data_IF_095265252640
#
_entry.id   IF_095265252640
#
_cell.length_a   1.000
_cell.length_b   1.000
_cell.length_c   1.000
_cell.angle_alpha   90.00
_cell.angle_beta   90.00
_cell.angle_gamma   90.00
#
_symmetry.space_group_name_H-M   'P 1'
#
loop_
_entity.id
_entity.type
_entity.pdbx_description
1 polymer ?
#
# COMPACT_ATOMS: atom_id res chain seq x y z
N UNK A 1 -8.71 -0.81 29.08
CA UNK A 1 -8.08 -0.86 28.39
C UNK A 1 -8.15 -1.86 27.30
N UNK A 2 -8.28 -1.99 26.22
CA UNK A 2 -8.40 -3.29 25.00
C UNK A 2 -7.04 -4.04 24.93
N UNK A 3 -7.85 -5.02 25.18
CA UNK A 3 -6.54 -6.07 24.68
C UNK A 3 -6.08 -6.16 23.67
N UNK A 4 -4.68 -6.04 22.94
CA UNK A 4 -3.90 -6.84 21.70
C UNK A 4 -4.58 -8.12 21.03
N UNK A 5 -5.01 -8.92 22.03
CA UNK A 5 -5.72 -10.15 21.25
C UNK A 5 -7.48 -9.72 20.66
N UNK A 6 -8.75 -9.08 21.47
CA UNK A 6 -9.76 -8.37 21.32
C UNK A 6 -9.49 -7.66 20.23
N UNK A 7 -9.19 -6.58 20.27
CA UNK A 7 -8.52 -5.65 19.27
C UNK A 7 -8.47 -6.59 17.26
N UNK A 8 -7.87 -7.75 17.98
CA UNK A 8 -7.34 -8.57 16.50
C UNK A 8 -8.77 -9.30 16.24
N UNK A 9 -9.34 -9.68 17.18
CA UNK A 9 -10.73 -10.90 17.06
C UNK A 9 -11.69 -9.71 16.22
N UNK A 10 -11.76 -8.85 16.90
CA UNK A 10 -12.56 -7.96 16.02
C UNK A 10 -12.23 -7.01 15.05
N UNK A 11 -11.18 -6.76 14.64
CA UNK A 11 -10.87 -5.98 13.49
C UNK A 11 -9.97 -6.95 12.55
N UNK A 12 -9.55 -8.11 12.44
CA UNK A 12 -8.70 -8.66 11.16
C UNK A 12 -9.14 -8.84 10.22
N UNK A 13 -10.75 -8.53 10.18
CA UNK A 13 -11.29 -8.37 8.44
C UNK A 13 -10.76 -6.69 8.14
N UNK A 14 -10.63 -6.03 8.71
CA UNK A 14 -10.51 -4.90 8.39
C UNK A 14 -9.06 -4.48 8.12
N UNK A 15 -8.22 -5.32 9.21
CA UNK A 15 -6.15 -4.93 9.10
C UNK A 15 -6.05 -6.62 7.64
N UNK A 16 -6.87 -6.84 7.42
CA UNK A 16 -6.27 -7.96 6.49
C UNK A 16 -7.12 -7.27 5.02
N UNK A 17 -8.40 -6.57 4.56
CA UNK A 17 -8.88 -5.94 3.81
C UNK A 17 -8.20 -6.02 2.49
N UNK A 18 -7.03 -5.18 2.60
CA UNK A 18 -6.22 -5.15 1.43
C UNK A 18 -5.64 -6.11 0.95
N UNK A 19 -5.05 -7.02 1.93
CA UNK A 19 -4.74 -8.53 1.53
C UNK A 19 -5.39 -9.19 0.57
N UNK A 20 -6.84 -8.96 1.05
CA UNK A 20 -7.90 -9.64 0.12
C UNK A 20 -7.89 -9.16 -1.19
N UNK A 21 -7.56 -7.94 -0.99
CA UNK A 21 -7.88 -7.38 -2.19
C UNK A 21 -7.12 -7.62 -3.30
N UNK A 22 -5.92 -7.78 -2.45
CA UNK A 22 -4.30 -8.10 -3.29
C UNK A 22 -4.64 -9.73 -4.01
N UNK A 23 -5.13 -10.43 -3.10
CA UNK A 23 -5.48 -11.55 -3.88
C UNK A 23 -6.18 -11.89 -5.02
N UNK A 24 -7.66 -11.05 -4.37
CA UNK A 24 -8.23 -11.04 -5.45
C UNK A 24 -7.88 -11.09 -6.93
N UNK A 25 -6.99 -9.96 -7.03
CA UNK A 25 -6.34 -9.23 -8.51
C UNK A 25 -5.31 -10.19 -8.96
N UNK A 26 -4.81 -10.99 -7.94
CA UNK A 26 -3.29 -11.84 -8.45
C UNK A 26 -4.50 -13.23 -8.89
N UNK A 27 -5.37 -13.85 -8.31
CA UNK A 27 -5.64 -15.08 -8.39
C UNK A 27 -6.68 -14.38 -9.52
N UNK A 28 -7.48 -13.53 -9.74
CA UNK A 28 -8.10 -13.03 -10.72
C UNK A 28 -9.77 -13.67 -10.30
N UNK A 29 -9.82 -13.81 -9.10
CA UNK A 29 -10.76 -14.73 -8.19
C UNK A 29 -11.63 -13.54 -7.32
N UNK A 30 -12.54 -12.74 -8.05
CA UNK A 30 -13.34 -11.76 -6.98
C UNK A 30 -14.09 -12.27 -6.07
N UNK A 31 -14.97 -13.57 -6.17
CA UNK A 31 -15.52 -14.70 -4.81
C UNK A 31 -14.73 -14.82 -3.76
N UNK A 32 -12.92 -14.66 -3.96
CA UNK A 32 -12.14 -15.07 -2.51
C UNK A 32 -12.73 -14.54 -1.74
N UNK A 33 -12.84 -15.01 -0.15
CA UNK A 33 -13.27 -14.70 0.92
C UNK A 33 -12.46 -14.40 1.93
N UNK A 34 -12.42 -13.97 3.10
CA UNK A 34 -11.67 -14.64 4.14
C UNK A 34 -10.99 -15.77 4.40
N UNK A 35 -10.10 -16.05 4.58
CA UNK A 35 -9.51 -17.68 5.22
C UNK A 35 -8.25 -17.49 6.01
N UNK A 36 -7.99 -18.22 6.52
CA UNK A 36 -6.90 -18.58 7.38
C UNK A 36 -5.27 -17.77 6.64
N UNK A 37 -5.15 -18.45 5.13
CA UNK A 37 -3.78 -17.47 4.80
C UNK A 37 -3.98 -15.62 4.72
N UNK A 38 -5.19 -15.61 4.55
CA UNK A 38 -5.26 -13.89 4.31
C UNK A 38 -4.99 -13.35 6.05
N UNK A 39 -5.72 -13.59 6.82
CA UNK A 39 -5.17 -13.62 8.39
C UNK A 39 -4.07 -13.83 8.78
N UNK A 40 -3.03 -14.80 8.29
CA UNK A 40 -1.65 -15.14 8.75
C UNK A 40 -0.69 -14.00 7.94
N UNK A 41 -1.31 -13.91 6.57
CA UNK A 41 -0.63 -13.13 6.10
C UNK A 41 -0.56 -11.46 6.62
N UNK A 42 -1.82 -10.68 7.24
CA UNK A 42 -1.96 -10.03 7.89
C UNK A 42 -0.95 -9.78 9.30
N UNK A 43 -0.90 -11.13 9.89
CA UNK A 43 0.13 -11.21 11.47
C UNK A 43 1.40 -11.16 10.92
N UNK A 44 2.03 -11.87 9.63
CA UNK A 44 3.10 -11.62 9.23
C UNK A 44 3.78 -10.35 9.08
N UNK A 45 2.71 -9.36 8.31
CA UNK A 45 3.24 -7.92 8.02
C UNK A 45 2.91 -7.03 9.15
N UNK A 46 2.24 -7.51 10.64
CA UNK A 46 1.98 -6.33 11.66
C UNK A 46 3.43 -7.07 12.63
N UNK A 47 3.82 -8.59 12.45
CA UNK A 47 5.04 -8.68 13.18
C UNK A 47 6.27 -8.14 12.55
N UNK A 48 6.64 -8.05 11.13
CA UNK A 48 7.72 -6.95 10.31
C UNK A 48 7.50 -5.89 10.78
N UNK A 49 6.32 -5.51 11.16
CA UNK A 49 6.41 -3.87 11.38
C UNK A 49 7.03 -3.63 12.89
N UNK A 50 6.38 -4.61 13.60
CA UNK A 50 7.03 -4.85 15.28
C UNK A 50 8.19 -4.66 14.84
N UNK A 51 8.98 -5.70 14.74
CA UNK A 51 10.32 -5.61 14.70
C UNK A 51 11.37 -4.36 13.88
N UNK A 52 10.49 -4.38 13.11
CA UNK A 52 11.41 -2.74 12.58
C UNK A 52 11.22 -1.40 13.20
N UNK A 53 10.16 -1.49 13.97
CA UNK A 53 10.10 -0.40 15.07
C UNK A 53 11.00 -0.87 16.42
N UNK A 54 11.73 -1.82 17.06
CA UNK A 54 12.59 -2.58 17.53
C UNK A 54 12.14 -3.09 18.57
N UNK A 55 10.80 -3.47 18.41
CA UNK A 55 9.78 -4.01 19.03
C UNK A 55 9.66 -6.05 19.45
N UNK A 56 9.24 -6.34 20.46
CA UNK A 56 9.53 -7.66 20.81
C UNK A 56 8.37 -8.67 19.41
N UNK A 57 8.90 -10.02 19.72
CA UNK A 57 7.69 -11.15 19.28
C UNK A 57 6.26 -11.07 19.27
N UNK A 58 5.44 -11.09 18.55
CA UNK A 58 3.87 -11.20 18.72
C UNK A 58 3.37 -11.70 19.90
N UNK A 59 3.71 -12.71 19.88
CA UNK A 59 3.99 -13.53 21.49
C UNK A 59 3.54 -13.04 22.88
N UNK A 60 4.73 -11.42 22.99
CA UNK A 60 4.57 -10.55 24.00
C UNK A 60 3.15 -9.54 24.39
N UNK A 61 2.45 -9.91 22.90
CA UNK A 61 1.06 -8.98 22.85
C UNK A 61 -0.07 -10.32 23.30
N UNK A 62 0.57 -11.58 23.60
CA UNK A 62 -0.93 -11.86 23.25
C UNK A 62 -1.48 -12.71 22.03
N UNK A 63 -0.93 -12.32 20.67
CA UNK A 63 -1.52 -12.31 19.61
C UNK A 63 -0.73 -13.82 19.02
N UNK A 64 -1.79 -14.37 17.81
CA UNK A 64 -1.55 -15.59 17.04
C UNK A 64 -0.68 -15.41 16.39
N UNK A 65 0.49 -17.16 16.91
CA UNK A 65 1.91 -16.57 15.83
C UNK A 65 1.91 -16.47 14.53
N UNK A 66 1.97 -15.48 14.07
CA UNK A 66 2.19 -16.12 11.91
C UNK A 66 3.37 -17.55 11.76
N UNK A 67 2.08 -18.09 10.85
CA UNK A 67 2.73 -19.49 9.79
C UNK A 67 3.95 -18.31 8.69
N UNK A 68 5.54 -18.71 9.29
CA UNK A 68 5.86 -17.95 8.32
C UNK A 68 6.60 -18.77 7.25
N UNK A 69 6.27 -20.15 7.03
CA UNK A 69 6.31 -21.55 6.39
C UNK A 69 5.72 -21.73 5.42
N UNK A 70 4.32 -21.38 5.50
CA UNK A 70 3.46 -21.38 4.61
C UNK A 70 3.73 -20.43 3.49
N UNK A 71 3.79 -20.98 2.61
CA UNK A 71 4.39 -20.00 1.15
C UNK A 71 3.21 -19.15 0.93
N UNK A 72 3.68 -17.23 1.44
CA UNK A 72 2.69 -16.30 1.91
C UNK A 72 2.08 -16.69 -0.36
N UNK A 73 1.44 -17.06 -0.09
CA UNK A 73 0.68 -16.99 -1.48
C UNK A 73 0.86 -15.13 -2.30
N UNK A 74 0.88 -14.13 -1.38
CA UNK A 74 0.99 -12.77 -1.40
C UNK A 74 2.33 -12.38 -0.78
N UNK A 75 3.15 -11.85 -1.61
CA UNK A 75 4.17 -11.20 -1.36
C UNK A 75 4.10 -9.82 -0.46
N UNK A 76 5.11 -8.94 0.35
CA UNK A 76 4.77 -8.29 1.14
C UNK A 76 4.30 -6.37 0.23
N UNK A 77 4.03 -6.12 0.80
CA UNK A 77 3.26 -4.59 0.15
C UNK A 77 4.21 -3.92 -0.30
N UNK A 78 5.38 -3.60 0.12
CA UNK A 78 6.90 -3.36 -0.70
C UNK A 78 7.24 -3.82 -1.49
N UNK A 79 7.25 -5.02 -1.87
CA UNK A 79 7.59 -5.77 -3.35
C UNK A 79 6.43 -5.12 -3.93
N UNK A 80 5.25 -5.49 -3.36
CA UNK A 80 4.22 -5.30 -4.52
C UNK A 80 3.96 -3.67 -5.00
N UNK A 81 4.23 -2.69 -4.07
CA UNK A 81 4.37 -1.04 -4.47
C UNK A 81 5.35 -1.20 -5.24
N UNK A 82 6.24 -1.68 -5.36
CA UNK A 82 7.69 -1.59 -6.08
C UNK A 82 7.21 -1.91 -7.82
N UNK A 83 6.41 -3.09 -8.20
CA UNK A 83 6.29 -3.78 -8.94
C UNK A 83 5.42 -2.99 -9.85
N UNK A 84 5.86 -2.17 -10.68
CA UNK A 84 5.30 -1.42 -11.71
C UNK A 84 6.34 -1.50 -13.00
N UNK A 85 5.52 -1.57 -14.21
CA UNK A 85 5.91 -1.77 -15.22
C UNK A 85 6.38 -0.81 -15.95
N UNK A 86 8.02 -0.31 -15.72
CA UNK A 86 8.94 0.37 -15.60
C UNK A 86 8.61 1.06 -17.63
N UNK A 87 8.97 0.33 -17.99
CA UNK A 87 8.64 0.00 -19.28
C UNK A 87 7.15 1.50 -20.21
N UNK A 88 6.21 0.63 -19.83
CA UNK A 88 4.74 1.26 -19.36
C UNK A 88 4.74 2.56 -18.63
N UNK A 89 5.81 2.91 -17.93
CA UNK A 89 5.41 4.27 -16.77
C UNK A 89 6.26 5.26 -17.84
N UNK A 90 7.40 4.73 -18.34
CA UNK A 90 8.10 5.35 -19.36
C UNK A 90 7.49 6.00 -20.31
N UNK A 91 6.93 5.15 -21.01
CA UNK A 91 6.04 5.64 -22.34
C UNK A 91 4.50 5.93 -22.01
N UNK A 92 4.34 6.08 -20.78
CA UNK A 92 3.40 7.20 -20.20
C UNK A 92 3.91 8.54 -20.16
N UNK A 93 5.19 9.06 -19.20
CA UNK A 93 5.55 10.25 -19.20
C UNK A 93 5.80 10.86 -20.77
N UNK A 94 6.46 10.23 -21.65
CA UNK A 94 6.68 10.56 -23.29
C UNK A 94 5.63 10.87 -23.57
N UNK A 95 4.49 10.60 -23.75
CA UNK A 95 3.13 10.67 -24.07
C UNK A 95 2.42 12.02 -23.58
N UNK A 96 2.51 12.26 -22.52
CA UNK A 96 2.34 13.15 -21.20
C UNK A 96 2.90 13.90 -20.91
N UNK A 97 3.79 14.47 -20.71
CA UNK A 97 5.06 15.33 -20.62
C UNK A 97 4.44 17.01 -21.43
N UNK A 98 4.32 15.81 -22.93
CA UNK A 98 4.13 17.46 -23.55
C UNK A 98 2.44 18.23 -23.52
N UNK A 99 1.71 17.22 -23.26
CA UNK A 99 0.47 17.94 -22.63
C UNK A 99 -0.07 18.32 -21.95
N UNK A 100 1.14 18.48 -20.81
CA UNK A 100 1.41 19.41 -19.20
C UNK A 100 0.81 20.76 -19.31
N UNK A 101 -0.04 21.38 -18.69
CA UNK A 101 -0.18 23.04 -19.01
C UNK A 101 1.04 23.32 -17.67
N UNK A 102 1.31 24.29 -18.08
CA UNK A 102 2.62 25.48 -17.24
C UNK A 102 2.44 25.11 -15.55
N UNK A 103 1.51 25.27 -15.48
CA UNK A 103 1.11 24.80 -13.94
C UNK A 103 1.63 23.40 -13.46
N UNK A 104 1.04 22.33 -14.03
CA UNK A 104 1.14 20.97 -13.88
C UNK A 104 2.65 20.76 -14.10
N UNK A 105 3.54 21.44 -15.17
CA UNK A 105 5.18 21.00 -15.80
C UNK A 105 5.58 21.66 -14.52
N UNK A 106 5.54 22.82 -13.91
CA UNK A 106 6.38 23.26 -12.82
C UNK A 106 6.14 22.31 -11.25
N UNK A 107 4.44 21.97 -11.56
CA UNK A 107 4.54 20.68 -9.96
C UNK A 107 5.38 19.73 -10.64
N UNK A 108 5.22 18.97 -11.49
CA UNK A 108 6.12 17.64 -11.82
C UNK A 108 7.70 17.71 -11.64
N UNK A 109 8.30 18.93 -12.13
CA UNK A 109 9.52 19.72 -12.18
C UNK A 109 9.89 19.25 -10.70
N UNK A 110 9.44 20.06 -9.99
CA UNK A 110 9.54 20.57 -8.38
C UNK A 110 9.58 19.37 -7.53
N UNK A 111 8.79 18.04 -7.99
CA UNK A 111 8.41 16.68 -7.29
C UNK A 111 9.83 16.14 -7.95
N UNK A 112 9.93 16.15 -8.87
CA UNK A 112 11.23 15.49 -9.88
C UNK A 112 12.03 15.67 -9.15
N UNK A 113 12.98 16.74 -9.38
CA UNK A 113 13.72 17.72 -8.44
C UNK A 113 14.15 17.02 -6.87
N UNK A 114 12.85 17.21 -6.09
CA UNK A 114 12.84 16.85 -4.90
C UNK A 114 13.21 15.39 -4.79
N UNK A 115 12.40 14.15 -4.98
CA UNK A 115 12.85 13.27 -5.08
C UNK A 115 14.76 12.63 -6.04
N UNK A 116 14.95 13.40 -7.17
CA UNK A 116 16.46 13.15 -7.53
C UNK A 116 17.15 13.87 -6.11
N UNK A 117 17.13 14.93 -5.70
CA UNK A 117 18.12 15.31 -4.66
C UNK A 117 18.46 15.06 -3.43
N UNK A 118 16.74 14.45 -2.99
CA UNK A 118 16.86 13.65 -2.15
C UNK A 118 16.15 14.44 -0.78
N UNK A 119 15.86 15.48 -1.63
CA UNK A 119 15.19 16.62 -0.11
C UNK A 119 13.78 16.08 -0.17
N UNK A 120 13.96 15.70 1.10
CA UNK A 120 12.38 14.85 1.55
C UNK A 120 11.31 16.40 1.81
N UNK A 121 10.10 16.05 1.41
CA UNK A 121 8.98 17.02 2.22
C UNK A 121 7.66 16.79 1.71
N UNK A 122 6.65 17.47 1.83
CA UNK A 122 5.47 17.09 1.58
C UNK A 122 4.90 18.29 0.39
N UNK A 123 4.03 17.66 -0.69
CA UNK A 123 3.51 18.69 -1.53
C UNK A 123 2.22 18.46 -1.05
N UNK A 124 1.93 19.65 -0.96
CA UNK A 124 -0.20 19.41 -1.18
C UNK A 124 -0.28 20.27 -2.70
N UNK A 125 -1.75 19.55 -2.98
CA UNK A 125 -2.28 19.69 -4.31
C UNK A 125 -3.79 20.30 -4.07
N UNK A 126 -4.17 21.20 -4.13
CA UNK A 126 -5.70 21.45 -4.33
C UNK A 126 -6.27 20.76 -6.04
N UNK A 127 -6.67 19.99 -6.33
CA UNK A 127 -7.27 19.54 -7.85
C UNK A 127 -8.94 20.66 -7.64
N UNK A 128 -9.00 22.18 -7.93
CA UNK A 128 -9.48 22.83 -7.95
C UNK A 128 -10.27 22.16 -9.70
N UNK A 129 -11.31 21.13 -9.21
CA UNK A 129 -12.07 20.72 -9.89
C UNK A 129 -13.29 22.09 -10.69
N UNK A 130 -13.03 22.27 -12.00
CA UNK A 130 -13.94 23.48 -12.27
C UNK A 130 -14.81 23.05 -12.68
N UNK A 131 -15.72 23.78 -11.72
CA UNK A 131 -16.88 24.47 -11.85
C UNK A 131 -17.48 24.60 -13.38
N UNK A 132 -18.12 23.96 -14.20
CA UNK A 132 -18.33 24.09 -15.15
C UNK A 132 -20.01 24.75 -14.90
N UNK A 133 -19.86 26.54 -15.56
CA UNK A 133 -20.91 27.11 -15.81
C UNK A 133 -21.95 26.62 -16.76
N UNK A 134 -23.03 25.59 -16.56
CA UNK A 134 -24.57 25.70 -17.01
C UNK A 134 -24.80 27.39 -17.85
N UNK A 135 -24.69 27.13 -18.63
CA UNK A 135 -25.54 28.32 -19.23
C UNK A 135 -26.91 27.79 -19.90
#
# INVERSE_FOLDING_TARGET
MSSPKQLWMDHKENLSEDILHQARIRQKNMYLDYCDDIFNRALIDIEDKIILMGGSDLKSFGLPQPNRNRDSVLPSKERTERNYDSDALIKYIEKNEPKMVQYQKEAFDKITKAVFDRCGGIFFWMLLAVRGRLL
#
